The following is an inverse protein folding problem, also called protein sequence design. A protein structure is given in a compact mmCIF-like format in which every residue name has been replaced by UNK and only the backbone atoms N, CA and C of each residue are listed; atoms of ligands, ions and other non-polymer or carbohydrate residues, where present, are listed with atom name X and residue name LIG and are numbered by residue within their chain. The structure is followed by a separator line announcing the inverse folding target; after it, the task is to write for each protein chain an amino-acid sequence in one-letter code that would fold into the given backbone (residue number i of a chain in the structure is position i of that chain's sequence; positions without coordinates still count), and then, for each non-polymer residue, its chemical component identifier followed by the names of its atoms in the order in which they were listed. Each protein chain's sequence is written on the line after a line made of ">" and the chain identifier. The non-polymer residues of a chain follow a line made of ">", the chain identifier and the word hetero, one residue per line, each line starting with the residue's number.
data_IF_747492434693
#
_entry.id   IF_747492434693
#
_cell.length_a   1.000
_cell.length_b   1.000
_cell.length_c   1.000
_cell.angle_alpha   90.00
_cell.angle_beta   90.00
_cell.angle_gamma   90.00
#
_symmetry.space_group_name_H-M   'P 1'
#
loop_
_entity.id
_entity.type
_entity.pdbx_description
1 polymer ?
#
# COMPACT_ATOMS: atom_id res chain seq x y z
N UNK A 1 -13.72 -64.74 24.01
CA UNK A 1 -12.60 -64.12 23.88
C UNK A 1 -12.69 -62.56 23.30
N UNK A 2 -13.17 -62.63 22.28
CA UNK A 2 -13.25 -61.41 21.67
C UNK A 2 -13.82 -59.83 22.01
N UNK A 3 -14.52 -60.28 23.25
CA UNK A 3 -14.92 -59.10 23.87
C UNK A 3 -14.17 -58.16 24.96
N UNK A 4 -12.78 -59.39 25.53
CA UNK A 4 -11.61 -59.00 26.46
C UNK A 4 -10.76 -58.26 25.65
N UNK A 5 -10.68 -58.78 24.32
CA UNK A 5 -9.75 -58.15 23.58
C UNK A 5 -9.44 -56.78 23.10
N UNK A 6 -11.21 -56.47 22.81
CA UNK A 6 -11.74 -55.74 21.97
C UNK A 6 -11.78 -54.11 23.73
N UNK A 7 -11.99 -54.76 25.08
CA UNK A 7 -11.83 -53.32 25.78
C UNK A 7 -10.52 -53.44 26.25
N UNK A 8 -10.06 -54.05 26.35
CA UNK A 8 -8.50 -54.16 26.74
C UNK A 8 -7.68 -52.71 25.76
N UNK A 9 -8.09 -53.19 24.59
CA UNK A 9 -7.83 -52.11 23.34
C UNK A 9 -8.23 -50.91 23.68
N UNK A 10 -9.12 -50.65 24.12
CA UNK A 10 -10.10 -49.21 24.59
C UNK A 10 -9.49 -48.93 25.95
N UNK A 11 -8.89 -49.71 26.74
CA UNK A 11 -8.16 -49.16 28.03
C UNK A 11 -6.85 -48.51 27.42
N UNK A 12 -5.93 -49.09 26.81
CA UNK A 12 -4.81 -48.81 26.07
C UNK A 12 -4.77 -48.03 25.41
N UNK A 13 -5.81 -47.03 24.70
CA UNK A 13 -6.03 -45.79 23.56
C UNK A 13 -6.34 -44.95 24.58
N UNK A 14 -7.36 -44.89 25.59
CA UNK A 14 -7.51 -43.99 26.94
C UNK A 14 -6.25 -43.76 27.24
N UNK A 15 -5.67 -44.66 27.99
CA UNK A 15 -3.90 -44.40 28.78
C UNK A 15 -3.49 -43.76 27.96
N UNK A 16 -3.25 -43.81 26.70
CA UNK A 16 -2.13 -43.13 26.02
C UNK A 16 -2.53 -41.63 25.55
N UNK A 17 -4.17 -41.59 25.43
CA UNK A 17 -4.58 -39.80 24.87
C UNK A 17 -4.66 -38.97 26.46
N UNK A 18 -4.83 -39.93 27.40
CA UNK A 18 -4.56 -38.86 28.87
C UNK A 18 -3.15 -38.59 28.91
N UNK A 19 -2.00 -39.32 28.62
CA UNK A 19 -0.68 -39.00 28.41
C UNK A 19 -0.20 -38.08 27.63
N UNK A 20 -0.58 -38.37 26.30
CA UNK A 20 -0.76 -37.02 25.15
C UNK A 20 -1.08 -35.99 25.41
N UNK A 21 -2.40 -35.65 26.23
CA UNK A 21 -2.93 -34.51 26.98
C UNK A 21 -2.25 -33.85 28.20
N UNK A 22 -1.12 -34.89 28.90
CA UNK A 22 -0.51 -34.33 29.69
C UNK A 22 0.72 -33.60 29.43
N UNK A 23 1.06 -34.93 28.28
CA UNK A 23 2.37 -33.67 27.78
C UNK A 23 2.15 -32.25 26.73
N UNK A 24 1.03 -31.91 26.56
CA UNK A 24 0.77 -30.62 25.99
C UNK A 24 0.77 -29.86 26.82
N UNK A 25 0.22 -29.88 27.74
CA UNK A 25 0.11 -29.06 29.02
C UNK A 25 1.33 -28.90 29.84
N UNK A 26 2.07 -29.67 29.80
CA UNK A 26 3.27 -29.28 30.10
C UNK A 26 4.39 -28.85 29.21
N UNK A 27 3.92 -29.05 27.81
CA UNK A 27 4.68 -28.04 26.76
C UNK A 27 4.46 -26.71 26.64
N UNK A 28 2.49 -26.42 26.79
CA UNK A 28 2.20 -25.21 26.61
C UNK A 28 2.77 -24.52 27.91
N UNK A 29 2.89 -24.68 29.35
CA UNK A 29 3.23 -23.86 30.41
C UNK A 29 4.40 -23.52 30.37
N UNK A 30 5.70 -24.70 29.82
CA UNK A 30 6.85 -23.86 29.90
C UNK A 30 7.05 -22.95 28.77
N UNK A 31 6.87 -23.01 27.63
CA UNK A 31 6.52 -22.40 26.57
C UNK A 31 6.22 -20.84 27.04
N UNK A 32 4.79 -20.61 27.17
CA UNK A 32 4.37 -19.50 27.44
C UNK A 32 5.76 -18.12 28.86
N UNK A 33 5.99 -19.37 29.80
CA UNK A 33 6.78 -18.66 30.94
C UNK A 33 7.94 -18.28 30.13
N UNK A 34 8.49 -19.00 29.54
CA UNK A 34 10.07 -18.59 28.45
C UNK A 34 9.91 -17.78 27.51
N UNK A 35 8.82 -17.59 27.06
CA UNK A 35 8.28 -16.41 26.17
C UNK A 35 8.23 -14.78 26.90
N UNK A 36 7.56 -14.89 28.33
CA UNK A 36 7.30 -14.01 29.21
C UNK A 36 8.64 -13.46 29.54
N UNK A 37 9.40 -14.03 30.18
CA UNK A 37 10.96 -14.13 30.50
C UNK A 37 11.63 -13.73 29.31
N UNK A 38 11.72 -13.74 27.86
CA UNK A 38 12.34 -13.34 26.98
C UNK A 38 12.03 -11.51 27.16
N UNK A 39 10.44 -11.45 26.56
CA UNK A 39 9.66 -10.33 26.47
C UNK A 39 10.11 -8.80 27.59
N UNK A 40 10.28 -9.84 29.07
CA UNK A 40 10.38 -8.82 29.99
C UNK A 40 12.13 -8.00 29.95
N UNK A 41 13.37 -9.72 29.66
CA UNK A 41 14.67 -8.50 29.41
C UNK A 41 14.54 -8.00 28.21
N UNK A 42 13.89 -7.99 26.96
CA UNK A 42 14.11 -7.27 26.31
C UNK A 42 13.12 -5.60 26.42
N UNK A 43 12.37 -5.82 27.13
CA UNK A 43 11.90 -4.67 27.68
C UNK A 43 12.80 -3.70 29.02
N UNK A 44 14.00 -4.58 29.47
CA UNK A 44 14.67 -4.15 30.36
C UNK A 44 15.62 -3.21 29.81
N UNK A 45 16.61 -4.63 28.77
CA UNK A 45 17.32 -3.95 28.22
C UNK A 45 17.15 -2.44 27.13
N UNK A 46 15.87 -2.51 26.60
CA UNK A 46 15.12 -1.34 26.29
C UNK A 46 15.30 0.05 27.10
N UNK A 47 15.08 -0.58 28.35
CA UNK A 47 14.64 1.02 29.41
C UNK A 47 16.67 0.80 29.54
N UNK A 48 17.08 0.08 29.73
CA UNK A 48 18.78 0.15 30.02
C UNK A 48 19.76 0.71 29.18
N UNK A 49 18.60 1.16 27.63
CA UNK A 49 19.62 1.69 27.18
C UNK A 49 19.27 3.20 26.98
N UNK A 50 18.79 3.80 27.74
CA UNK A 50 18.24 5.44 28.37
C UNK A 50 19.38 5.55 29.34
N UNK A 51 20.44 5.66 29.41
CA UNK A 51 21.17 6.13 30.30
C UNK A 51 21.89 7.59 29.63
N UNK A 52 21.32 8.42 31.19
CA UNK A 52 21.82 9.46 31.58
C UNK A 52 22.10 10.59 29.61
N UNK A 53 20.96 11.72 29.95
CA UNK A 53 20.82 12.63 30.12
C UNK A 53 19.27 13.57 29.71
N UNK A 54 18.77 13.77 30.13
CA UNK A 54 17.19 14.34 29.94
C UNK A 54 16.56 13.19 29.71
N UNK A 55 15.37 12.89 29.94
CA UNK A 55 14.62 11.68 29.32
C UNK A 55 13.51 12.11 27.69
N UNK A 56 13.90 13.63 27.79
CA UNK A 56 13.24 14.33 26.42
C UNK A 56 14.82 14.50 25.18
N UNK A 57 16.11 14.16 25.52
CA UNK A 57 16.90 14.27 24.35
C UNK A 57 17.08 13.35 23.67
N UNK A 58 16.93 13.32 21.83
CA UNK A 58 17.23 12.69 21.33
C UNK A 58 15.48 11.56 21.34
N UNK A 59 14.63 11.98 21.80
CA UNK A 59 13.18 11.07 22.14
C UNK A 59 12.91 10.90 20.54
N UNK A 60 13.18 11.90 19.74
CA UNK A 60 12.59 12.08 18.46
C UNK A 60 13.32 11.19 17.13
N UNK A 61 14.68 10.78 17.56
CA UNK A 61 15.94 10.83 17.18
C UNK A 61 17.21 12.37 17.24
N UNK A 62 17.57 12.29 16.74
CA UNK A 62 19.01 13.33 16.52
C UNK A 62 19.44 13.88 15.29
N UNK A 63 18.53 15.07 15.12
CA UNK A 63 19.13 15.24 13.78
C UNK A 63 20.46 16.07 13.42
N UNK A 64 21.44 16.61 12.67
CA UNK A 64 22.28 17.16 12.30
C UNK A 64 22.23 18.33 11.15
N UNK A 65 22.86 19.25 10.78
CA UNK A 65 23.36 20.35 9.96
C UNK A 65 23.03 19.49 8.43
N UNK A 66 23.74 18.75 8.53
CA UNK A 66 23.56 17.04 7.07
C UNK A 66 22.42 16.87 6.89
N UNK A 67 21.69 16.80 8.20
CA UNK A 67 19.80 16.24 7.48
C UNK A 67 19.35 17.32 7.12
N UNK A 68 19.34 18.71 7.13
CA UNK A 68 18.87 19.42 6.54
C UNK A 68 17.60 19.23 5.62
N UNK A 69 17.99 18.38 4.40
CA UNK A 69 17.24 18.31 3.09
C UNK A 69 16.16 17.38 3.26
N UNK A 70 16.58 16.36 4.71
CA UNK A 70 15.86 15.50 4.86
C UNK A 70 14.62 15.51 5.84
N UNK A 71 14.63 16.73 6.29
CA UNK A 71 14.13 17.82 7.63
C UNK A 71 13.58 18.97 6.80
N UNK A 72 13.36 18.84 5.59
CA UNK A 72 12.94 20.09 4.75
C UNK A 72 11.85 20.30 5.00
N UNK A 73 10.82 19.23 4.67
CA UNK A 73 9.56 19.56 4.86
C UNK A 73 8.80 19.51 6.30
N UNK A 74 9.45 19.10 7.28
CA UNK A 74 9.43 19.28 8.52
C UNK A 74 9.86 20.89 9.11
N UNK A 75 10.66 21.59 8.43
CA UNK A 75 11.04 22.53 8.91
C UNK A 75 10.28 23.45 7.96
N UNK A 76 9.98 23.29 7.14
CA UNK A 76 8.67 24.21 5.78
C UNK A 76 7.86 24.80 7.18
N UNK A 77 7.29 23.30 7.30
CA UNK A 77 6.04 23.57 8.23
C UNK A 77 6.13 24.28 9.39
N UNK A 78 7.09 24.44 9.75
CA UNK A 78 7.67 24.77 11.41
C UNK A 78 7.31 26.32 10.93
N UNK A 79 8.35 26.70 9.98
CA UNK A 79 8.70 27.79 9.79
C UNK A 79 7.23 28.58 9.12
N UNK A 80 6.52 28.05 8.93
CA UNK A 80 5.63 28.37 8.21
C UNK A 80 3.89 28.67 9.42
N UNK A 81 3.98 27.42 10.33
CA UNK A 81 3.38 27.68 11.56
C UNK A 81 3.30 28.27 12.33
N UNK A 82 4.87 28.06 13.08
CA UNK A 82 5.50 28.66 14.83
C UNK A 82 6.32 30.02 13.80
N UNK A 83 7.01 30.28 12.86
CA UNK A 83 7.70 31.32 12.53
C UNK A 83 6.93 32.25 11.83
N UNK A 84 5.95 32.03 11.60
CA UNK A 84 5.07 32.65 10.48
C UNK A 84 5.99 33.62 9.06
N UNK A 85 6.88 32.69 8.82
CA UNK A 85 8.06 33.09 7.68
C UNK A 85 7.91 32.07 6.82
N UNK A 86 7.88 32.51 5.60
CA UNK A 86 7.86 31.98 4.11
C UNK A 86 9.33 31.62 4.17
N UNK A 87 9.78 30.16 3.38
CA UNK A 87 11.14 29.77 3.31
C UNK A 87 11.73 30.48 1.86
N UNK A 88 10.62 30.88 1.13
CA UNK A 88 11.35 31.50 -0.39
C UNK A 88 11.55 33.31 -0.28
N UNK A 89 10.84 33.50 1.12
CA UNK A 89 11.38 34.83 1.53
C UNK A 89 13.07 35.05 2.17
N UNK A 90 13.37 33.93 2.63
CA UNK A 90 14.43 33.71 3.76
C UNK A 90 16.15 33.80 2.66
N UNK A 91 16.96 34.64 3.15
CA UNK A 91 18.39 34.25 1.98
C UNK A 91 18.70 33.02 2.84
N UNK A 92 19.62 32.34 2.17
CA UNK A 92 20.33 30.82 2.37
C UNK A 92 20.97 30.88 3.99
N UNK A 93 21.37 32.30 4.70
CA UNK A 93 22.13 31.95 5.41
C UNK A 93 21.61 32.32 6.83
N UNK A 94 20.52 32.72 6.37
CA UNK A 94 18.53 32.79 7.73
C UNK A 94 18.24 31.57 7.66
N UNK A 95 18.19 31.08 6.20
CA UNK A 95 17.50 29.88 6.57
C UNK A 95 18.30 28.88 7.16
N UNK A 96 19.94 28.72 7.60
CA UNK A 96 20.75 27.64 8.43
C UNK A 96 20.62 28.40 9.75
N UNK A 97 20.46 29.57 10.32
CA UNK A 97 19.86 29.82 11.29
C UNK A 97 19.48 29.56 11.71
N UNK A 98 17.71 29.35 11.16
CA UNK A 98 16.54 29.10 11.36
C UNK A 98 16.29 27.72 11.46
N UNK A 99 17.62 26.66 11.28
CA UNK A 99 17.58 25.48 10.90
C UNK A 99 18.22 24.95 12.23
N UNK A 100 18.81 25.47 12.83
CA UNK A 100 19.45 25.57 14.09
C UNK A 100 18.53 25.52 14.86
N UNK A 101 18.17 26.70 15.09
CA UNK A 101 17.09 26.58 15.63
C UNK A 101 15.73 25.20 15.65
N UNK A 102 15.42 24.98 15.18
CA UNK A 102 14.93 23.43 14.29
C UNK A 102 15.68 22.88 15.06
N UNK A 103 16.79 22.39 14.87
CA UNK A 103 17.55 21.45 15.63
C UNK A 103 17.67 21.17 17.17
N UNK A 104 17.42 22.28 17.69
CA UNK A 104 17.96 22.50 19.02
C UNK A 104 16.29 22.22 19.46
N UNK A 105 15.13 22.53 18.84
CA UNK A 105 13.86 22.14 19.41
C UNK A 105 13.69 20.92 19.30
N UNK A 106 14.27 20.22 18.13
CA UNK A 106 13.98 18.73 17.71
C UNK A 106 14.44 17.94 18.72
N UNK A 107 15.85 18.30 18.75
CA UNK A 107 16.59 17.27 19.59
C UNK A 107 16.55 17.12 20.91
N UNK A 108 15.89 18.38 21.59
CA UNK A 108 15.57 18.54 23.15
C UNK A 108 13.71 18.41 23.12
N UNK A 109 13.33 18.20 22.34
CA UNK A 109 12.05 17.40 22.13
C UNK A 109 10.91 18.73 22.93
N UNK A 110 11.34 19.88 22.60
CA UNK A 110 10.48 21.33 22.85
C UNK A 110 9.37 21.64 21.66
N UNK A 111 9.06 21.14 21.10
CA UNK A 111 8.10 21.66 19.95
C UNK A 111 6.88 21.26 20.46
N UNK A 112 5.34 22.04 20.68
CA UNK A 112 4.79 22.47 20.88
C UNK A 112 3.81 21.34 20.38
N UNK A 113 3.87 20.87 18.92
CA UNK A 113 2.93 19.99 18.47
C UNK A 113 3.88 18.99 18.24
N UNK A 114 3.69 17.29 17.97
CA UNK A 114 4.37 16.24 17.79
C UNK A 114 4.79 16.21 16.06
N UNK A 115 3.67 17.45 15.42
CA UNK A 115 3.89 17.12 13.98
C UNK A 115 5.15 17.57 13.51
N UNK A 116 5.96 17.93 13.74
CA UNK A 116 7.23 18.95 13.51
C UNK A 116 8.48 17.79 13.34
N UNK A 117 8.17 16.41 14.46
CA UNK A 117 9.41 15.11 14.49
C UNK A 117 9.09 14.60 12.80
N UNK A 118 7.43 14.46 13.01
CA UNK A 118 7.56 12.97 11.66
C UNK A 118 6.00 13.98 10.84
N UNK A 119 6.07 14.59 9.77
CA UNK A 119 4.85 15.31 9.61
C UNK A 119 3.77 14.19 8.77
N UNK A 120 5.01 12.97 8.11
CA UNK A 120 4.16 11.95 6.90
C UNK A 120 3.49 10.99 8.02
N UNK A 121 4.42 10.52 9.00
CA UNK A 121 3.91 9.79 10.07
C UNK A 121 2.46 10.30 10.72
N UNK A 122 2.55 11.75 10.90
CA UNK A 122 1.28 12.44 11.46
C UNK A 122 0.50 12.74 10.55
N UNK A 123 0.54 12.93 9.49
CA UNK A 123 -0.81 12.61 8.06
C UNK A 123 -0.96 11.38 8.24
N UNK A 124 -0.44 10.20 8.14
CA UNK A 124 -0.91 9.34 8.02
C UNK A 124 -1.69 8.73 9.09
N UNK A 125 -1.14 8.73 9.97
CA UNK A 125 -1.93 8.17 11.46
C UNK A 125 -3.22 9.31 11.39
N UNK A 126 -2.85 10.48 11.03
CA UNK A 126 -4.58 11.17 10.63
C UNK A 126 -5.33 10.79 10.08
N UNK A 127 -4.84 10.35 9.08
CA UNK A 127 -6.04 10.11 7.39
C UNK A 127 -6.46 8.21 8.08
N UNK A 128 -5.43 7.44 9.08
CA UNK A 128 -6.20 6.48 9.37
C UNK A 128 -7.14 6.62 10.38
N UNK A 129 -6.95 6.96 11.23
CA UNK A 129 -7.90 7.83 12.28
C UNK A 129 -9.15 8.46 11.41
N UNK A 130 -8.97 9.00 10.29
CA UNK A 130 -10.50 9.64 9.98
C UNK A 130 -11.19 8.12 8.99
N UNK A 131 -10.49 7.71 8.43
CA UNK A 131 -10.79 6.33 7.86
C UNK A 131 -11.39 5.45 8.84
N UNK A 132 -10.92 5.08 9.97
CA UNK A 132 -11.63 4.40 11.17
C UNK A 132 -12.37 4.90 11.74
N UNK A 133 -12.63 6.40 11.97
CA UNK A 133 -13.64 6.66 12.45
C UNK A 133 -14.99 6.98 11.42
N UNK A 134 -14.83 6.81 9.95
CA UNK A 134 -15.36 6.47 9.18
C UNK A 134 -16.26 5.34 9.05
N UNK A 135 -15.13 4.28 9.20
CA UNK A 135 -15.49 2.96 9.25
C UNK A 135 -16.24 2.39 10.55
N UNK A 136 -16.21 3.12 11.54
CA UNK A 136 -16.97 3.29 13.03
C UNK A 136 -18.35 3.49 12.64
N UNK A 137 -18.77 5.11 11.85
CA UNK A 137 -19.40 5.74 11.65
C UNK A 137 -20.38 4.97 10.84
N UNK A 138 -20.16 3.98 9.54
CA UNK A 138 -20.49 3.14 8.85
C UNK A 138 -21.37 2.31 9.50
N UNK A 139 -19.83 1.26 10.55
CA UNK A 139 -20.90 0.36 11.18
C UNK A 139 -21.73 1.01 12.25
N UNK A 140 -22.14 2.21 13.01
CA UNK A 140 -23.02 2.27 13.59
C UNK A 140 -24.22 2.89 13.52
N UNK A 141 -24.25 3.14 12.10
CA UNK A 141 -25.17 3.95 11.48
C UNK A 141 -26.27 2.69 11.38
N UNK A 142 -27.05 2.87 12.43
CA UNK A 142 -28.36 1.88 12.54
C UNK A 142 -29.01 2.40 11.18
N UNK A 143 -29.04 1.57 10.28
CA UNK A 143 -29.61 1.63 9.03
C UNK A 143 -31.09 2.31 8.58
N UNK A 144 -31.04 3.38 9.39
CA UNK A 144 -32.30 4.72 8.91
C UNK A 144 -32.59 5.13 7.30
N UNK A 145 -32.23 4.04 6.40
CA UNK A 145 -32.56 4.36 4.98
C UNK A 145 -33.31 3.52 4.24
N UNK A 146 -34.78 4.23 4.57
CA UNK A 146 -35.87 3.16 3.98
C UNK A 146 -36.28 3.41 2.55
N UNK A 147 -34.73 3.29 1.86
CA UNK A 147 -34.89 3.74 0.11
C UNK A 147 -34.43 2.48 -0.34
N UNK A 148 -35.13 1.14 -0.33
CA UNK A 148 -34.74 -0.29 -0.72
C UNK A 148 -35.00 -0.46 -1.98
N UNK A 149 -36.32 0.66 -2.98
CA UNK A 149 -36.00 0.54 -3.95
C UNK A 149 -35.07 1.37 -5.17
N UNK A 150 -34.62 2.29 -4.86
CA UNK A 150 -33.56 3.08 -5.65
C UNK A 150 -32.13 2.60 -5.45
N UNK A 151 -32.08 1.59 -4.39
CA UNK A 151 -30.44 0.96 -4.77
C UNK A 151 -30.83 -0.29 -5.56
N UNK A 152 -32.00 -1.24 -5.25
CA UNK A 152 -32.11 -2.13 -6.34
C UNK A 152 -32.03 -1.98 -7.60
N UNK A 153 -32.66 -0.92 -7.95
CA UNK A 153 -32.81 -0.25 -9.11
C UNK A 153 -31.43 0.23 -9.74
N UNK A 154 -30.30 0.31 -8.95
CA UNK A 154 -29.10 1.24 -9.52
C UNK A 154 -28.62 -0.21 -9.65
N UNK A 155 -28.43 -0.95 -8.76
CA UNK A 155 -28.16 -2.51 -8.75
C UNK A 155 -28.07 -3.06 -10.26
N UNK A 156 -29.85 -3.13 -10.39
CA UNK A 156 -30.02 -3.57 -11.72
C UNK A 156 -30.00 -2.71 -13.11
N UNK A 157 -29.51 -1.47 -12.96
CA UNK A 157 -28.55 -0.60 -13.77
C UNK A 157 -27.37 -1.38 -14.04
N UNK A 158 -26.82 -1.33 -12.86
CA UNK A 158 -25.07 -1.41 -12.98
C UNK A 158 -25.02 -3.40 -13.76
N UNK A 159 -26.36 -3.88 -13.28
CA UNK A 159 -25.84 -5.33 -13.56
C UNK A 159 -26.08 -5.52 -14.97
N UNK A 160 -27.05 -4.77 -16.06
CA UNK A 160 -27.30 -4.55 -17.14
C UNK A 160 -26.22 -3.84 -18.11
N UNK A 161 -25.63 -2.97 -17.31
CA UNK A 161 -24.35 -2.14 -18.15
C UNK A 161 -22.98 -3.06 -17.52
N UNK A 162 -23.05 -4.21 -17.11
CA UNK A 162 -21.76 -4.98 -17.05
C UNK A 162 -22.31 -6.02 -18.10
N UNK A 163 -23.40 -7.07 -18.05
CA UNK A 163 -23.90 -7.92 -19.11
C UNK A 163 -23.41 -6.87 -20.61
N UNK A 164 -23.52 -5.44 -20.89
CA UNK A 164 -23.64 -5.03 -21.99
C UNK A 164 -21.99 -4.70 -22.00
N UNK A 165 -21.10 -4.77 -21.51
CA UNK A 165 -19.87 -4.39 -21.27
C UNK A 165 -19.86 -5.80 -21.69
N UNK A 166 -19.76 -6.34 -21.27
CA UNK A 166 -18.96 -8.04 -21.57
C UNK A 166 -19.54 -8.75 -22.74
N UNK A 167 -20.93 -7.87 -23.64
CA UNK A 167 -21.24 -8.44 -24.50
C UNK A 167 -20.55 -7.96 -25.45
N UNK A 168 -20.51 -6.47 -25.21
CA UNK A 168 -19.47 -5.14 -26.45
C UNK A 168 -18.10 -5.92 -26.36
N UNK A 169 -17.53 -6.33 -25.18
CA UNK A 169 -15.54 -7.03 -25.14
C UNK A 169 -15.61 -8.41 -26.02
N UNK A 170 -16.96 -8.82 -25.76
CA UNK A 170 -16.87 -10.51 -26.36
C UNK A 170 -17.07 -10.02 -27.86
N UNK A 171 -18.03 -9.62 -28.38
CA UNK A 171 -17.94 -9.12 -30.09
C UNK A 171 -17.07 -7.87 -30.27
N UNK A 172 -16.19 -7.38 -29.98
CA UNK A 172 -14.76 -6.63 -29.85
C UNK A 172 -13.87 -7.64 -30.50
N UNK A 173 -14.04 -8.82 -29.68
CA UNK A 173 -12.89 -9.95 -29.48
C UNK A 173 -13.20 -11.45 -30.31
N UNK A 174 -14.83 -11.00 -30.99
CA UNK A 174 -15.28 -12.08 -32.22
C UNK A 174 -14.68 -11.03 -33.20
N UNK A 175 -15.06 -9.94 -33.28
CA UNK A 175 -14.57 -8.64 -34.67
C UNK A 175 -12.70 -8.65 -34.53
N UNK A 176 -12.17 -9.15 -33.92
CA UNK A 176 -10.61 -9.47 -33.71
C UNK A 176 -9.76 -10.61 -34.80
N UNK A 177 -11.25 -11.52 -35.39
CA UNK A 177 -10.84 -12.48 -35.77
C UNK A 177 -10.95 -11.90 -37.28
N UNK A 178 -9.87 -12.29 -38.54
CA UNK A 178 -9.60 -12.16 -39.62
C UNK A 178 -10.19 -10.90 -40.32
N UNK A 179 -11.33 -10.22 -40.07
CA UNK A 179 -11.28 -8.83 -41.47
C UNK A 179 -10.69 -7.86 -40.66
N UNK A 180 -10.65 -7.53 -38.86
CA UNK A 180 -9.61 -6.62 -37.99
C UNK A 180 -8.88 -7.07 -38.27
N UNK A 181 -7.97 -8.23 -38.16
CA UNK A 181 -6.72 -8.58 -38.50
C UNK A 181 -5.87 -8.09 -39.53
N UNK A 182 -7.27 -8.10 -41.22
CA UNK A 182 -6.73 -7.90 -42.33
C UNK A 182 -6.37 -6.38 -42.43
N UNK A 183 -7.27 -5.67 -41.92
CA UNK A 183 -7.31 -4.40 -41.84
C UNK A 183 -5.90 -3.99 -40.72
N UNK A 184 -5.85 -3.93 -39.68
CA UNK A 184 -4.68 -3.98 -39.27
C UNK A 184 -3.01 -3.84 -40.05
N UNK A 185 -3.01 -5.09 -40.51
CA UNK A 185 -2.39 -5.37 -41.85
C UNK A 185 -2.22 -4.39 -42.48
N UNK A 186 -3.14 -4.17 -42.98
CA UNK A 186 -3.66 -3.22 -44.43
C UNK A 186 -3.12 -1.78 -43.72
N UNK A 187 -3.13 -1.49 -42.36
CA UNK A 187 -2.92 -0.41 -41.72
C UNK A 187 -1.58 -0.17 -41.60
N UNK A 188 -0.58 -0.99 -41.03
CA UNK A 188 0.37 -1.46 -41.02
C UNK A 188 1.41 -1.39 -42.17
N UNK A 189 0.89 -1.87 -42.90
CA UNK A 189 1.71 -1.80 -44.52
C UNK A 189 1.78 -0.37 -44.95
N UNK A 190 0.39 0.39 -44.91
CA UNK A 190 0.27 2.33 -45.62
C UNK A 190 1.64 2.68 -44.44
N UNK A 191 1.60 2.13 -43.30
CA UNK A 191 2.44 3.07 -42.22
C UNK A 191 3.75 2.87 -42.97
N UNK A 192 4.41 1.60 -42.81
CA UNK A 192 5.33 1.00 -43.15
C UNK A 192 6.48 2.03 -44.70
N UNK A 193 5.02 2.00 -45.83
CA UNK A 193 5.00 2.65 -46.87
C UNK A 193 5.34 4.20 -46.92
N UNK A 194 4.43 5.11 -45.58
CA UNK A 194 4.88 6.56 -45.57
C UNK A 194 6.34 6.64 -44.98
N UNK A 195 6.89 5.61 -44.15
CA UNK A 195 8.15 5.80 -43.63
C UNK A 195 9.03 5.30 -44.37
N UNK A 196 8.99 4.36 -45.22
CA UNK A 196 9.37 4.60 -46.88
C UNK A 196 9.74 5.70 -47.68
N UNK A 197 8.91 6.10 -48.12
CA UNK A 197 8.78 7.18 -48.63
C UNK A 197 9.60 8.76 -48.02
N UNK A 198 9.31 8.91 -46.76
CA UNK A 198 10.11 9.33 -45.28
C UNK A 198 11.67 9.66 -45.46
N UNK A 199 12.03 8.03 -45.58
CA UNK A 199 13.39 8.19 -45.70
C UNK A 199 13.95 8.02 -47.45
N UNK A 200 13.23 7.88 -48.12
CA UNK A 200 13.30 8.41 -49.49
C UNK A 200 14.10 6.83 -50.54
N UNK A 201 13.33 5.91 -49.68
CA UNK A 201 13.70 4.58 -50.27
C UNK A 201 12.09 4.46 -51.17
N UNK A 202 12.15 4.96 -52.47
CA UNK A 202 11.15 4.89 -53.32
C UNK A 202 10.60 3.64 -53.77
N UNK A 203 11.76 2.58 -54.23
CA UNK A 203 11.21 1.13 -54.81
C UNK A 203 10.99 0.39 -53.42
N UNK A 204 11.42 0.38 -52.54
CA UNK A 204 10.90 0.07 -51.19
C UNK A 204 8.95 0.42 -50.92
N UNK A 205 8.85 1.60 -50.85
CA UNK A 205 7.67 1.99 -50.94
C UNK A 205 6.92 1.79 -52.05
N UNK A 206 7.28 1.27 -53.55
CA UNK A 206 6.33 0.98 -54.72
C UNK A 206 5.99 -0.33 -54.27
N UNK A 207 6.88 -1.41 -54.37
CA UNK A 207 6.92 -2.67 -53.57
C UNK A 207 5.57 -3.19 -52.54
N UNK A 208 5.63 -2.13 -51.61
CA UNK A 208 4.37 -1.92 -50.65
C UNK A 208 3.33 -1.92 -51.39
N UNK A 209 3.01 -1.02 -51.86
CA UNK A 209 2.00 -0.02 -52.92
C UNK A 209 1.14 -1.55 -53.45
N UNK A 210 1.97 -1.98 -54.21
CA UNK A 210 2.00 -2.96 -55.38
C UNK A 210 1.05 -4.75 -54.36
N UNK A 211 1.42 -4.69 -53.05
CA UNK A 211 0.65 -5.34 -51.87
C UNK A 211 -0.55 -5.08 -51.49
N UNK A 212 -0.97 -3.79 -51.92
CA UNK A 212 -1.69 -3.14 -51.35
C UNK A 212 -3.04 -2.97 -52.03
N UNK A 213 -2.40 -2.57 -53.56
CA UNK A 213 -3.31 -2.74 -54.69
C UNK A 213 -4.46 -4.23 -54.83
N UNK A 214 -5.56 -4.68 -54.50
CA UNK A 214 -6.48 -5.13 -54.82
C UNK A 214 -6.62 -5.68 -56.20
N UNK A 215 -6.13 -5.06 -57.37
CA UNK A 215 -6.66 -5.58 -58.84
C UNK A 215 -5.67 -6.35 -59.50
N UNK A 216 -4.17 -6.58 -59.07
CA UNK A 216 -3.49 -6.98 -60.04
C UNK A 216 -3.41 -8.32 -60.23
N UNK A 217 -4.66 -9.10 -61.01
CA UNK A 217 -4.36 -10.43 -61.56
C UNK A 217 -3.32 -11.22 -61.71
N UNK A 218 -2.91 -12.09 -60.27
CA UNK A 218 -1.88 -13.13 -60.52
C UNK A 218 -1.71 -13.83 -61.79
#
# INVERSE_FOLDING_TARGET
>A
MKRREREERDRKRRRREKEKKKRRKEKGVDGDTKKKKKRKKEKKSEKAKKGAVTESWGKYGVIRETDMWNKRPEFTAWLLEVKEVNLESLPPWEEKKMFKDFMEDHNTGTFTSKKYYDIDGYYRRKLEKEMKKGLKKAGKSERTVFNDEEQRRLEMQEAREKQKEEEVLALKRSMEGGMAQAMKEQARLKEEMVYLYKIGDMEGAAAIQRRLDPDVPM
#
